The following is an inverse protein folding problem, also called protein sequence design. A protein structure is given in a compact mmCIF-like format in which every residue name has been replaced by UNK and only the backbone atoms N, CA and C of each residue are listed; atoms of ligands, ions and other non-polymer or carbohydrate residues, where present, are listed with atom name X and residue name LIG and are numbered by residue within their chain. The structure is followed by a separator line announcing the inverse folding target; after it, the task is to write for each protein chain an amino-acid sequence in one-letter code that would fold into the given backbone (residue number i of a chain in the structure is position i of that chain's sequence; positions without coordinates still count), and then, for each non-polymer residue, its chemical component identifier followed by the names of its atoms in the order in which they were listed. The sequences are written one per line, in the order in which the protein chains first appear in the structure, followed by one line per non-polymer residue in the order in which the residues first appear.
data_IF_802478678737
#
_entry.id   IF_802478678737
#
_cell.length_a   1.000
_cell.length_b   1.000
_cell.length_c   1.000
_cell.angle_alpha   90.00
_cell.angle_beta   90.00
_cell.angle_gamma   90.00
#
_symmetry.space_group_name_H-M   'P 1'
#
loop_
_entity.id
_entity.type
_entity.pdbx_description
1 polymer ?
#
# COMPACT_ATOMS: atom_id res chain seq x y z
N UNK A 1 25.08 27.27 -17.65
CA UNK A 1 23.88 26.06 -17.17
C UNK A 1 24.05 24.40 -17.86
N UNK A 2 24.65 23.99 -17.71
CA UNK A 2 24.35 22.79 -18.58
C UNK A 2 22.97 21.54 -18.18
N UNK A 3 22.40 21.74 -19.08
CA UNK A 3 20.98 21.57 -19.54
C UNK A 3 20.43 19.94 -19.02
N UNK A 4 20.60 19.73 -17.53
CA UNK A 4 20.55 18.29 -16.60
C UNK A 4 19.89 17.67 -17.54
N UNK A 5 19.85 16.50 -18.97
CA UNK A 5 18.77 16.51 -19.58
C UNK A 5 18.99 14.54 -19.08
N UNK A 6 18.18 13.73 -19.01
CA UNK A 6 18.42 12.23 -18.55
C UNK A 6 17.52 11.89 -19.74
N UNK A 7 17.82 11.85 -20.73
CA UNK A 7 17.32 11.21 -22.18
C UNK A 7 17.73 9.61 -22.01
N UNK A 8 16.28 9.20 -22.06
CA UNK A 8 15.89 8.04 -22.51
C UNK A 8 16.67 7.18 -23.87
N UNK A 9 17.31 6.37 -23.72
CA UNK A 9 18.50 5.85 -24.36
C UNK A 9 17.88 4.35 -25.30
N UNK A 10 16.62 4.17 -24.08
CA UNK A 10 16.28 2.09 -24.26
C UNK A 10 15.75 2.31 -22.87
N UNK A 11 14.37 1.02 -23.53
CA UNK A 11 13.64 0.75 -22.25
C UNK A 11 13.67 -1.12 -22.56
N UNK A 12 13.66 -1.57 -21.47
CA UNK A 12 13.77 -3.17 -21.63
C UNK A 12 12.98 -3.56 -20.69
N UNK A 13 11.51 -4.01 -20.75
CA UNK A 13 10.80 -5.19 -19.72
C UNK A 13 11.50 -6.16 -20.15
N UNK A 14 11.18 -7.38 -19.18
CA UNK A 14 10.94 -8.26 -18.91
C UNK A 14 9.76 -9.42 -17.93
N UNK A 15 9.68 -10.25 -17.59
CA UNK A 15 9.17 -11.15 -16.61
C UNK A 15 9.49 -11.55 -15.82
N UNK A 16 9.20 -10.98 -13.99
CA UNK A 16 9.99 -11.85 -12.97
C UNK A 16 9.01 -11.96 -12.59
N UNK A 17 9.19 -13.11 -10.93
CA UNK A 17 8.06 -13.28 -10.08
C UNK A 17 7.82 -12.47 -8.94
N UNK A 18 6.20 -12.10 -8.70
CA UNK A 18 6.49 -11.51 -7.19
C UNK A 18 6.63 -12.35 -5.88
N UNK A 19 6.25 -12.01 -4.56
CA UNK A 19 6.93 -12.49 -3.83
C UNK A 19 5.89 -13.94 -3.28
N UNK A 20 4.85 -14.16 -4.41
CA UNK A 20 3.75 -15.16 -4.72
C UNK A 20 4.34 -16.36 -5.50
N UNK A 21 5.05 -15.97 -6.12
CA UNK A 21 5.06 -16.68 -7.29
C UNK A 21 4.49 -16.59 -8.70
N UNK A 22 4.02 -15.49 -8.59
CA UNK A 22 2.98 -15.12 -9.67
C UNK A 22 3.82 -14.11 -10.65
N UNK A 23 4.02 -14.08 -11.87
CA UNK A 23 4.71 -13.32 -12.80
C UNK A 23 4.21 -11.95 -12.59
N UNK A 24 4.61 -11.07 -12.84
CA UNK A 24 5.10 -9.42 -13.09
C UNK A 24 6.03 -8.46 -13.39
N UNK A 25 5.83 -7.23 -14.19
CA UNK A 25 6.60 -6.81 -14.87
C UNK A 25 7.72 -6.09 -14.10
N UNK A 26 9.44 -5.91 -14.72
CA UNK A 26 10.59 -5.16 -14.53
C UNK A 26 10.59 -4.38 -15.56
N UNK A 27 11.11 -3.44 -15.53
CA UNK A 27 11.30 -2.42 -16.75
C UNK A 27 13.12 -1.86 -16.44
N UNK A 28 14.00 -2.13 -17.05
CA UNK A 28 15.42 -1.15 -17.26
C UNK A 28 15.45 -0.25 -18.37
N UNK A 29 15.36 1.25 -17.77
CA UNK A 29 15.52 2.09 -18.37
C UNK A 29 17.11 2.38 -18.58
N UNK A 30 17.92 3.18 -19.13
CA UNK A 30 19.39 3.40 -19.89
C UNK A 30 19.06 4.75 -20.21
N UNK A 31 19.82 5.50 -19.21
CA UNK A 31 20.10 7.03 -19.60
C UNK A 31 21.30 7.34 -19.81
N UNK A 32 21.72 8.45 -20.01
CA UNK A 32 23.33 9.21 -19.63
C UNK A 32 23.45 9.00 -18.36
N UNK A 33 23.03 8.96 -17.31
CA UNK A 33 22.68 8.94 -16.23
C UNK A 33 23.50 7.09 -15.69
N UNK A 34 22.96 6.54 -16.63
CA UNK A 34 22.87 4.93 -15.85
C UNK A 34 21.90 3.86 -16.17
N UNK A 35 21.80 2.89 -15.59
CA UNK A 35 20.42 1.99 -15.98
C UNK A 35 19.91 2.23 -14.25
N UNK A 36 18.57 2.42 -14.91
CA UNK A 36 17.80 2.39 -13.52
C UNK A 36 16.47 1.02 -13.53
N UNK A 37 16.28 0.41 -12.47
CA UNK A 37 14.95 -0.85 -12.95
C UNK A 37 13.91 -0.26 -11.94
N UNK A 38 12.88 -0.61 -12.37
CA UNK A 38 11.78 -0.75 -11.13
C UNK A 38 10.78 -1.92 -11.77
N UNK A 39 10.13 -2.37 -10.82
CA UNK A 39 9.43 -3.88 -10.91
C UNK A 39 8.23 -3.49 -10.23
N UNK A 40 6.78 -3.80 -10.97
CA UNK A 40 5.37 -3.56 -10.32
C UNK A 40 4.78 -4.80 -9.03
N UNK A 41 4.22 -4.21 -8.32
CA UNK A 41 3.72 -5.21 -7.57
C UNK A 41 1.92 -5.49 -7.69
N UNK A 42 1.34 -6.75 -7.49
CA UNK A 42 0.36 -7.47 -7.83
C UNK A 42 -0.62 -7.63 -6.44
N UNK A 43 -2.07 -6.86 -6.88
CA UNK A 43 -3.09 -7.40 -5.83
C UNK A 43 -3.38 -8.88 -5.47
N UNK A 44 -3.61 -8.96 -4.12
CA UNK A 44 -5.12 -10.54 -4.44
C UNK A 44 -6.39 -10.35 -4.37
N UNK A 45 -7.08 -9.23 -4.04
CA UNK A 45 -8.14 -8.29 -3.97
C UNK A 45 -7.81 -7.50 -5.12
N UNK A 46 -8.55 -7.43 -6.22
CA UNK A 46 -9.11 -6.56 -6.82
C UNK A 46 -10.24 -5.65 -7.03
N UNK A 47 -9.91 -4.38 -6.71
CA UNK A 47 -11.41 -3.81 -6.73
C UNK A 47 -12.25 -3.57 -7.96
N UNK A 48 -13.28 -3.20 -8.46
CA UNK A 48 -13.71 -2.97 -9.35
C UNK A 48 -13.40 -2.00 -10.73
N UNK A 49 -13.01 -1.00 -9.44
CA UNK A 49 -12.82 0.83 -10.01
C UNK A 49 -11.07 0.90 -9.91
N UNK A 50 -10.00 -0.38 -9.95
CA UNK A 50 -8.78 0.34 -10.00
C UNK A 50 -8.62 -0.01 -12.10
N UNK A 51 -7.02 0.33 -12.11
CA UNK A 51 -6.70 0.26 -13.26
C UNK A 51 -6.14 -0.95 -13.89
N UNK A 52 -6.30 -1.36 -14.63
CA UNK A 52 -6.21 -2.62 -15.18
C UNK A 52 -4.90 -3.17 -15.20
N UNK A 53 -4.68 -4.86 -14.47
CA UNK A 53 -3.64 -4.75 -14.72
C UNK A 53 -3.50 -6.32 -16.01
N UNK A 54 -2.62 -5.92 -17.02
CA UNK A 54 -3.33 -6.82 -18.36
C UNK A 54 -2.03 -8.32 -17.97
N UNK A 55 -2.97 -9.51 -18.24
CA UNK A 55 -2.77 -10.86 -18.00
C UNK A 55 -2.77 -11.64 -19.17
N UNK A 56 -1.52 -12.26 -19.47
CA UNK A 56 -1.80 -13.41 -20.73
C UNK A 56 -2.89 -14.22 -20.89
N UNK A 57 -3.74 -14.52 -19.67
CA UNK A 57 -5.16 -15.53 -19.96
C UNK A 57 -4.17 -17.08 -20.64
N UNK A 58 -5.17 -18.29 -20.46
CA UNK A 58 -4.35 -19.60 -20.43
C UNK A 58 -3.82 -20.26 -19.57
N UNK A 59 -2.93 -21.20 -20.48
CA UNK A 59 -2.53 -22.61 -19.37
C UNK A 59 -1.13 -21.72 -18.43
N UNK A 60 -0.45 -20.99 -19.24
CA UNK A 60 1.06 -20.88 -18.80
C UNK A 60 1.08 -19.75 -17.33
N UNK A 61 1.75 -20.07 -16.51
CA UNK A 61 1.25 -19.77 -14.59
C UNK A 61 -0.12 -19.93 -14.42
N UNK A 62 -1.10 -20.05 -14.79
CA UNK A 62 -2.47 -20.40 -14.54
C UNK A 62 -3.32 -19.59 -15.11
N UNK A 63 -2.70 -18.83 -16.01
CA UNK A 63 -3.23 -17.47 -16.89
C UNK A 63 -2.86 -16.10 -16.56
N UNK A 64 -1.78 -16.08 -15.57
CA UNK A 64 -0.85 -14.66 -14.47
C UNK A 64 -0.23 -14.80 -15.59
N UNK A 65 0.31 -15.13 -16.62
CA UNK A 65 1.40 -14.80 -17.44
C UNK A 65 1.35 -13.09 -17.63
N UNK A 66 2.60 -12.10 -17.69
CA UNK A 66 2.35 -10.94 -18.35
C UNK A 66 3.06 -10.78 -19.73
N UNK A 67 3.38 -11.52 -20.26
CA UNK A 67 4.02 -11.18 -21.45
C UNK A 67 3.69 -10.02 -22.61
N UNK A 68 2.19 -9.86 -22.73
CA UNK A 68 1.77 -9.04 -23.53
C UNK A 68 1.86 -7.55 -23.03
N UNK A 69 2.11 -7.56 -21.49
CA UNK A 69 2.14 -6.32 -20.90
C UNK A 69 3.89 -5.95 -21.36
N UNK A 70 4.65 -7.34 -20.98
CA UNK A 70 6.11 -6.65 -21.52
C UNK A 70 6.33 -7.11 -23.24
N UNK A 71 5.70 -7.08 -23.95
CA UNK A 71 5.92 -7.33 -25.43
C UNK A 71 5.12 -5.15 -25.31
N UNK A 72 3.96 -4.84 -24.63
CA UNK A 72 3.68 -3.57 -25.31
C UNK A 72 4.83 -2.64 -25.06
N UNK A 73 5.03 -2.92 -23.79
CA UNK A 73 6.49 -1.90 -23.16
C UNK A 73 7.58 -1.84 -24.57
N UNK A 74 8.18 -3.18 -24.74
CA UNK A 74 9.45 -3.09 -25.54
C UNK A 74 8.63 -3.06 -27.09
N UNK A 75 7.80 -2.97 -27.67
CA UNK A 75 7.43 -3.07 -29.56
C UNK A 75 6.99 -1.99 -28.84
N UNK A 76 5.69 -1.10 -28.00
CA UNK A 76 4.93 -0.37 -28.13
C UNK A 76 5.52 0.95 -27.89
N UNK A 77 5.68 1.25 -26.21
CA UNK A 77 6.16 2.58 -24.88
C UNK A 77 7.70 2.38 -25.82
N UNK A 78 8.31 1.66 -25.55
CA UNK A 78 10.07 1.61 -25.89
C UNK A 78 9.99 2.31 -27.13
N UNK A 79 9.96 2.54 -28.35
CA UNK A 79 10.25 3.30 -29.41
C UNK A 79 9.78 4.47 -29.16
N UNK A 80 8.49 4.66 -28.15
CA UNK A 80 7.97 6.36 -28.81
C UNK A 80 8.55 7.01 -27.39
N UNK A 81 9.23 6.40 -26.27
CA UNK A 81 9.92 7.23 -25.41
C UNK A 81 10.88 7.45 -25.51
N UNK A 82 12.42 7.00 -26.66
CA UNK A 82 12.96 7.46 -26.98
C UNK A 82 13.27 8.72 -27.02
N UNK A 83 14.90 9.16 -26.40
CA UNK A 83 15.09 10.34 -26.98
C UNK A 83 14.04 11.95 -25.86
N UNK A 84 13.10 11.39 -25.17
CA UNK A 84 12.15 12.27 -24.22
C UNK A 84 13.39 12.05 -22.98
N UNK A 85 13.28 13.04 -22.04
CA UNK A 85 13.80 13.83 -20.95
C UNK A 85 12.74 12.66 -20.18
N UNK A 86 13.63 11.72 -19.15
CA UNK A 86 13.13 10.97 -17.97
C UNK A 86 12.78 11.89 -17.00
N UNK A 87 13.39 13.00 -16.88
CA UNK A 87 12.86 14.12 -15.38
C UNK A 87 11.45 15.15 -15.67
N UNK A 88 10.89 14.93 -16.83
CA UNK A 88 9.75 15.27 -17.00
C UNK A 88 8.68 14.09 -16.75
N UNK A 89 8.76 14.03 -15.59
CA UNK A 89 7.46 13.35 -15.24
C UNK A 89 6.17 13.08 -15.50
N UNK A 90 5.85 14.45 -15.49
CA UNK A 90 4.23 14.60 -16.10
C UNK A 90 4.00 14.90 -17.56
N UNK A 91 4.87 14.66 -18.31
CA UNK A 91 4.50 15.02 -19.87
C UNK A 91 4.85 13.57 -20.41
N UNK A 92 5.98 12.51 -19.64
CA UNK A 92 5.60 10.85 -19.74
C UNK A 92 4.31 10.17 -19.32
N UNK A 93 3.76 10.47 -18.38
CA UNK A 93 3.08 10.00 -17.48
C UNK A 93 1.51 10.00 -18.44
N UNK A 94 1.50 11.66 -19.19
CA UNK A 94 0.39 12.07 -19.88
C UNK A 94 0.56 11.31 -21.17
N UNK A 95 1.37 11.44 -21.39
CA UNK A 95 2.05 10.57 -23.13
C UNK A 95 1.39 8.92 -22.74
N UNK A 96 1.85 8.34 -21.99
CA UNK A 96 2.01 6.76 -21.68
C UNK A 96 0.06 6.40 -21.64
N UNK A 97 -0.45 7.53 -20.85
CA UNK A 97 -2.03 7.74 -20.73
C UNK A 97 -2.56 7.50 -21.96
N UNK A 98 -2.13 8.81 -22.52
CA UNK A 98 -2.46 9.03 -24.11
C UNK A 98 -2.65 7.64 -25.02
N UNK A 99 -1.00 7.21 -24.78
CA UNK A 99 -0.71 6.22 -25.64
C UNK A 99 -1.18 5.10 -25.26
N UNK A 100 -2.43 4.89 -24.14
CA UNK A 100 -3.34 3.76 -24.14
C UNK A 100 -4.47 4.16 -24.52
N UNK A 101 -5.03 5.47 -24.36
CA UNK A 101 -6.66 5.70 -24.59
C UNK A 101 -7.53 5.39 -24.03
N UNK A 102 -7.24 4.26 -23.17
CA UNK A 102 -8.49 3.98 -22.21
C UNK A 102 -8.59 4.33 -20.99
N UNK A 103 -9.41 4.28 -20.63
CA UNK A 103 -9.88 5.32 -19.36
C UNK A 103 -9.25 4.66 -17.84
N UNK A 104 -9.25 3.26 -18.00
CA UNK A 104 -8.93 1.86 -16.75
C UNK A 104 -7.20 1.65 -17.53
N UNK A 105 -6.78 1.87 -18.37
CA UNK A 105 -5.42 1.56 -19.05
C UNK A 105 -5.32 -0.25 -19.04
N UNK A 106 -6.59 -0.28 -19.65
CA UNK A 106 -6.52 -2.26 -20.10
C UNK A 106 -5.93 -2.06 -21.33
N UNK A 107 -5.93 -1.09 -22.24
CA UNK A 107 -4.88 -1.58 -23.36
C UNK A 107 -3.30 -2.24 -23.51
N UNK A 108 -2.79 -1.54 -22.96
CA UNK A 108 -1.33 -1.53 -22.49
C UNK A 108 -0.85 -2.22 -21.65
N UNK A 109 -1.99 -2.18 -20.38
CA UNK A 109 -2.19 -2.78 -19.08
C UNK A 109 -1.20 -1.68 -18.16
N UNK A 110 -2.27 -1.36 -16.95
CA UNK A 110 -1.95 -0.62 -15.56
C UNK A 110 -0.29 -0.71 -15.23
N UNK A 111 0.02 -2.23 -15.37
CA UNK A 111 1.42 -3.08 -14.64
C UNK A 111 2.36 -2.43 -16.20
N UNK A 112 2.34 -2.48 -17.64
CA UNK A 112 2.97 -2.17 -18.21
C UNK A 112 3.49 -0.22 -18.16
N UNK A 113 2.57 -0.22 -17.92
CA UNK A 113 2.18 1.81 -18.02
C UNK A 113 3.15 2.20 -16.24
N UNK A 114 2.67 1.89 -15.28
CA UNK A 114 2.96 2.00 -14.07
C UNK A 114 5.18 1.84 -13.96
N UNK A 115 5.26 0.80 -14.44
CA UNK A 115 6.28 0.20 -14.39
C UNK A 115 7.70 1.23 -14.92
N UNK A 116 6.85 1.84 -16.42
CA UNK A 116 7.44 2.93 -17.12
C UNK A 116 7.68 4.38 -16.41
N UNK A 117 6.50 4.25 -16.04
CA UNK A 117 6.22 5.60 -15.13
C UNK A 117 7.40 5.77 -13.73
N UNK A 118 7.19 4.89 -12.97
CA UNK A 118 8.61 4.54 -12.41
C UNK A 118 9.76 4.64 -11.86
N UNK A 119 10.42 3.89 -13.16
CA UNK A 119 11.64 3.81 -13.46
C UNK A 119 12.04 5.09 -14.29
N UNK A 120 11.53 5.95 -15.11
CA UNK A 120 11.84 7.35 -15.30
C UNK A 120 11.37 8.42 -14.18
N UNK A 121 11.04 7.98 -13.04
CA UNK A 121 11.27 8.84 -12.03
C UNK A 121 12.25 8.62 -11.26
N UNK A 122 12.73 7.44 -11.20
CA UNK A 122 14.32 6.92 -10.62
C UNK A 122 15.44 7.63 -11.43
N UNK A 123 15.37 8.11 -12.94
CA UNK A 123 16.12 8.39 -13.74
C UNK A 123 15.96 9.99 -13.62
N UNK A 124 14.76 10.32 -13.50
CA UNK A 124 14.34 11.80 -13.25
C UNK A 124 15.21 12.13 -11.82
N UNK A 125 15.52 11.19 -10.49
CA UNK A 125 15.91 11.80 -9.82
C UNK A 125 17.07 11.81 -10.22
N UNK A 126 18.05 10.89 -10.75
CA UNK A 126 19.69 11.04 -11.23
C UNK A 126 20.21 11.84 -12.12
N UNK A 127 19.22 12.50 -12.49
CA UNK A 127 19.30 13.79 -13.79
C UNK A 127 19.83 14.98 -13.29
N UNK A 128 19.07 14.88 -11.70
CA UNK A 128 19.35 16.18 -11.18
C UNK A 128 20.73 15.73 -9.62
N UNK A 129 20.80 14.73 -9.59
CA UNK A 129 22.06 14.48 -8.70
C UNK A 129 20.95 14.09 -7.62
N UNK A 130 20.12 13.85 -7.15
CA UNK A 130 19.43 13.85 -5.91
C UNK A 130 18.47 12.64 -5.77
N UNK A 131 18.61 12.30 -4.41
CA UNK A 131 17.77 11.16 -4.05
C UNK A 131 15.98 11.08 -4.32
N UNK A 132 15.52 9.72 -4.60
CA UNK A 132 14.28 9.46 -5.10
C UNK A 132 13.47 10.41 -4.16
N UNK A 133 13.09 10.08 -3.11
CA UNK A 133 12.58 10.93 -2.44
C UNK A 133 12.25 12.76 -2.89
N UNK A 134 13.50 13.13 -2.31
CA UNK A 134 13.60 14.51 -2.66
C UNK A 134 13.29 14.90 -4.47
N UNK A 135 13.55 14.01 -5.29
CA UNK A 135 12.96 14.24 -6.73
C UNK A 135 11.04 14.26 -6.47
N UNK A 136 10.72 12.99 -5.85
CA UNK A 136 9.15 12.86 -5.80
C UNK A 136 8.75 14.35 -5.35
N UNK A 137 9.40 14.45 -4.35
CA UNK A 137 8.81 16.19 -3.12
C UNK A 137 9.10 17.23 -4.25
N UNK A 138 10.10 17.20 -4.91
CA UNK A 138 9.99 18.56 -6.24
C UNK A 138 8.83 18.25 -7.18
N UNK A 139 8.98 17.41 -8.07
CA UNK A 139 7.61 17.26 -8.67
C UNK A 139 6.23 17.18 -8.30
N UNK A 140 6.41 16.81 -6.71
CA UNK A 140 4.60 17.20 -6.46
C UNK A 140 4.38 18.35 -6.21
N UNK A 141 5.21 19.55 -6.18
CA UNK A 141 5.43 20.87 -5.77
C UNK A 141 5.28 21.29 -4.13
N UNK A 142 5.74 20.11 -3.35
CA UNK A 142 5.80 20.31 -2.06
C UNK A 142 7.12 20.92 -1.30
N UNK A 143 6.41 22.43 -0.83
CA UNK A 143 7.21 23.53 -0.81
C UNK A 143 7.84 23.63 0.71
N UNK A 144 8.14 22.31 1.36
CA UNK A 144 8.34 22.72 3.15
C UNK A 144 9.81 22.15 2.92
N UNK A 145 10.41 22.23 3.78
CA UNK A 145 11.83 22.23 4.16
C UNK A 145 11.98 20.55 4.78
N UNK A 146 11.34 20.62 6.29
CA UNK A 146 11.30 19.60 6.30
C UNK A 146 11.38 17.76 6.02
N UNK A 147 12.06 17.19 5.68
CA UNK A 147 11.55 15.45 5.47
C UNK A 147 11.02 15.21 7.10
N UNK A 148 9.98 14.80 6.81
CA UNK A 148 9.33 13.59 7.89
C UNK A 148 9.11 12.25 7.91
N UNK A 149 9.77 11.11 8.23
CA UNK A 149 9.43 9.72 7.95
C UNK A 149 7.76 9.29 7.99
N UNK A 150 7.15 8.71 7.21
CA UNK A 150 5.88 7.60 7.61
C UNK A 150 5.95 7.14 8.98
N UNK A 151 4.83 7.23 9.76
CA UNK A 151 4.88 6.31 10.54
C UNK A 151 4.37 5.34 9.79
N UNK A 152 4.84 3.79 10.43
CA UNK A 152 4.72 2.41 9.98
C UNK A 152 3.70 1.43 10.49
N UNK A 153 3.00 1.43 9.81
CA UNK A 153 2.08 0.22 9.91
C UNK A 153 2.59 -1.42 10.47
N UNK A 154 2.66 -2.36 10.78
CA UNK A 154 3.07 -3.57 10.64
C UNK A 154 2.12 -4.78 10.64
N UNK A 155 1.74 -5.30 9.45
CA UNK A 155 0.58 -6.45 9.87
C UNK A 155 1.73 -7.68 10.15
N UNK A 156 1.29 -7.60 11.30
CA UNK A 156 1.32 -9.22 12.56
C UNK A 156 0.87 -10.20 12.52
N UNK A 157 -1.11 -10.05 12.18
CA UNK A 157 -1.54 -11.19 12.46
C UNK A 157 -2.32 -11.17 11.13
N UNK A 158 -2.50 -12.52 10.35
CA UNK A 158 -3.32 -12.06 8.90
C UNK A 158 -5.06 -12.74 9.44
N UNK A 159 -5.99 -12.48 8.64
CA UNK A 159 -7.00 -13.09 7.99
C UNK A 159 -7.24 -13.25 7.01
N UNK A 160 -8.67 -12.92 6.63
CA UNK A 160 -9.68 -12.83 5.40
C UNK A 160 -8.70 -13.61 4.26
N UNK A 161 -8.21 -13.79 3.26
CA UNK A 161 -7.89 -13.30 1.73
C UNK A 161 -6.96 -14.02 2.07
N UNK A 162 -5.71 -13.36 3.09
CA UNK A 162 -4.20 -13.65 3.44
C UNK A 162 -3.72 -14.71 4.34
N UNK A 163 -4.63 -15.10 4.55
CA UNK A 163 -4.79 -15.91 5.39
C UNK A 163 -5.74 -17.70 5.26
N UNK A 164 -5.01 -18.68 5.66
CA UNK A 164 -5.89 -20.26 5.65
C UNK A 164 -6.80 -19.78 7.07
N UNK A 165 -6.84 -18.88 8.03
CA UNK A 165 -7.39 -19.63 9.29
C UNK A 165 -9.27 -19.40 9.26
N UNK A 166 -9.21 -19.04 10.46
CA UNK A 166 -10.98 -18.40 10.42
C UNK A 166 -11.32 -17.07 10.79
N UNK A 167 -10.37 -16.08 10.69
CA UNK A 167 -10.51 -14.72 11.56
C UNK A 167 -10.70 -14.15 9.94
N UNK A 168 -11.72 -13.43 9.66
CA UNK A 168 -12.78 -13.02 8.86
C UNK A 168 -12.01 -11.39 8.37
N UNK A 169 -11.33 -10.65 9.58
CA UNK A 169 -10.81 -9.36 9.13
C UNK A 169 -9.80 -9.81 8.95
N UNK A 170 -8.56 -8.97 7.65
CA UNK A 170 -8.05 -9.37 6.84
C UNK A 170 -6.62 -8.78 7.36
N UNK A 171 -6.32 -7.67 8.15
CA UNK A 171 -4.93 -7.48 8.67
C UNK A 171 -5.25 -6.19 10.18
N UNK A 172 -4.24 -7.23 11.17
CA UNK A 172 -4.16 -6.67 12.16
C UNK A 172 -3.05 -6.19 12.42
N UNK A 173 -3.17 -4.86 12.54
CA UNK A 173 -1.34 -3.81 12.47
C UNK A 173 -1.34 -3.44 13.66
N UNK A 174 0.31 -3.68 14.07
CA UNK A 174 1.11 -2.46 15.39
C UNK A 174 1.39 -1.06 14.33
N UNK A 175 0.99 -0.32 15.03
CA UNK A 175 1.99 1.16 15.02
C UNK A 175 2.39 1.57 16.19
N UNK A 176 3.62 1.17 16.04
CA UNK A 176 4.90 1.60 17.17
C UNK A 176 4.80 3.71 17.61
N UNK A 177 4.68 3.93 18.90
CA UNK A 177 4.90 5.34 18.85
C UNK A 177 5.92 5.94 19.33
N UNK A 178 6.80 6.42 18.42
CA UNK A 178 8.10 6.42 18.65
C UNK A 178 8.84 7.98 17.68
N UNK A 179 9.79 8.83 18.13
CA UNK A 179 10.29 9.73 17.73
C UNK A 179 10.83 9.53 16.42
N UNK A 180 11.71 8.11 16.16
CA UNK A 180 12.18 8.12 15.21
C UNK A 180 11.50 6.54 14.33
N UNK A 181 11.75 6.78 13.36
CA UNK A 181 11.48 5.44 12.24
C UNK A 181 12.61 4.19 12.79
N UNK A 182 13.56 3.98 13.24
CA UNK A 182 14.20 3.10 12.89
C UNK A 182 13.92 2.73 14.72
N UNK A 183 13.52 3.48 15.54
CA UNK A 183 13.02 2.94 16.79
C UNK A 183 11.68 2.17 16.57
N UNK A 184 10.76 2.87 15.62
CA UNK A 184 9.56 2.01 15.93
C UNK A 184 9.50 0.39 15.38
N UNK A 185 11.12 0.37 13.91
CA UNK A 185 11.01 -0.43 13.22
C UNK A 185 11.87 -1.73 13.79
N UNK A 186 12.51 -0.90 15.34
CA UNK A 186 12.66 -2.15 15.92
C UNK A 186 12.30 -2.55 17.20
N UNK A 187 11.14 -2.02 17.95
CA UNK A 187 10.02 -2.09 18.25
C UNK A 187 9.12 -3.07 17.68
N UNK A 188 8.65 -2.49 16.76
CA UNK A 188 7.56 -3.43 15.78
C UNK A 188 8.26 -5.03 15.58
N UNK A 189 9.72 -5.04 15.45
CA UNK A 189 10.64 -6.44 15.01
C UNK A 189 10.80 -7.39 16.47
N UNK A 190 10.84 -6.63 17.40
CA UNK A 190 10.86 -7.30 19.03
C UNK A 190 9.43 -7.78 19.35
N UNK A 191 8.22 -7.03 19.13
CA UNK A 191 7.18 -7.60 18.88
C UNK A 191 6.74 -8.44 18.14
N UNK A 192 7.12 -8.59 17.19
CA UNK A 192 6.75 -9.63 16.22
C UNK A 192 7.65 -10.78 16.39
N UNK A 193 8.77 -10.77 17.46
CA UNK A 193 9.11 -12.15 17.46
C UNK A 193 8.66 -12.68 19.22
N UNK A 194 8.41 -11.88 19.60
CA UNK A 194 7.74 -12.21 21.01
C UNK A 194 6.08 -12.93 20.75
N UNK A 195 5.68 -12.44 19.93
CA UNK A 195 4.01 -12.86 19.66
C UNK A 195 4.47 -14.15 18.42
N UNK A 196 5.76 -14.51 17.83
CA UNK A 196 5.61 -15.80 17.40
C UNK A 196 6.19 -16.73 18.59
N UNK A 197 6.65 -16.36 19.98
CA UNK A 197 6.70 -17.24 20.71
C UNK A 197 5.27 -17.46 21.28
N UNK A 198 4.61 -16.44 21.48
CA UNK A 198 3.47 -16.72 22.32
C UNK A 198 2.39 -17.59 21.45
N UNK A 199 2.70 -17.45 19.52
CA UNK A 199 1.39 -18.08 18.98
C UNK A 199 1.82 -19.62 18.86
N UNK A 200 3.55 -19.80 18.90
CA UNK A 200 3.96 -21.47 18.85
C UNK A 200 3.72 -22.29 20.24
N UNK A 201 3.76 -21.56 20.89
CA UNK A 201 3.46 -21.74 22.71
C UNK A 201 2.03 -22.10 22.40
N UNK A 202 1.02 -21.12 22.42
CA UNK A 202 -0.27 -21.48 22.63
C UNK A 202 -1.00 -22.52 21.64
N UNK A 203 -0.52 -22.11 20.36
CA UNK A 203 -1.16 -23.38 19.29
C UNK A 203 -0.36 -24.47 18.77
N UNK A 204 0.47 -23.85 17.92
CA UNK A 204 1.37 -25.16 17.44
C UNK A 204 2.63 -24.13 16.92
N UNK A 205 3.48 -24.82 16.29
CA UNK A 205 4.74 -24.76 15.31
C UNK A 205 4.01 -24.28 13.96
N UNK A 206 3.16 -24.77 13.20
CA UNK A 206 2.53 -24.78 12.21
C UNK A 206 1.56 -23.44 12.61
N UNK A 207 1.20 -22.94 13.11
CA UNK A 207 0.57 -21.34 13.55
C UNK A 207 1.61 -20.25 13.43
N UNK A 208 2.97 -20.77 13.78
CA UNK A 208 3.51 -19.48 13.19
C UNK A 208 4.72 -19.11 11.74
N UNK A 209 3.86 -20.23 10.93
CA UNK A 209 3.77 -19.87 9.37
C UNK A 209 3.11 -18.37 8.64
N UNK A 210 3.55 -17.85 7.84
CA UNK A 210 3.78 -16.54 7.58
C UNK A 210 2.59 -16.40 6.64
N UNK A 211 1.54 -15.54 6.35
CA UNK A 211 0.73 -15.13 5.04
C UNK A 211 1.74 -14.12 4.01
N UNK A 212 0.85 -14.11 3.20
CA UNK A 212 1.44 -13.18 1.82
C UNK A 212 1.88 -11.89 2.50
N UNK A 213 2.06 -11.23 3.52
CA UNK A 213 2.46 -10.12 3.38
C UNK A 213 3.50 -10.60 4.98
N UNK A 214 3.71 -11.96 5.86
CA UNK A 214 4.63 -11.62 6.44
C UNK A 214 4.11 -11.70 7.81
N UNK A 215 2.52 -11.15 8.31
CA UNK A 215 1.97 -11.81 9.25
C UNK A 215 1.58 -13.09 9.67
N UNK A 216 1.75 -13.50 11.10
CA UNK A 216 1.37 -14.65 11.38
C UNK A 216 -0.30 -15.19 10.80
N UNK A 217 -0.66 -16.25 10.96
CA UNK A 217 -2.27 -17.20 10.76
C UNK A 217 -2.29 -18.00 11.49
N UNK A 218 -2.21 -17.62 13.22
CA UNK A 218 -3.12 -18.25 13.90
C UNK A 218 -4.43 -18.71 14.13
N UNK A 219 -4.83 -20.10 14.84
CA UNK A 219 -5.96 -20.81 14.04
C UNK A 219 -6.93 -20.04 14.98
N UNK A 220 -7.39 -18.63 14.65
CA UNK A 220 -8.13 -17.87 15.75
C UNK A 220 -9.73 -17.18 14.82
N UNK A 221 -10.50 -17.42 15.29
CA UNK A 221 -11.78 -16.26 15.15
C UNK A 221 -12.44 -14.87 15.25
N UNK A 222 -11.95 -15.15 16.20
CA UNK A 222 -12.53 -13.42 17.02
C UNK A 222 -11.17 -12.37 17.03
N UNK A 223 -11.86 -10.95 16.39
CA UNK A 223 -10.92 -9.85 16.04
C UNK A 223 -10.32 -9.65 17.78
N UNK A 224 -11.18 -10.11 18.95
CA UNK A 224 -10.67 -9.70 20.54
C UNK A 224 -9.47 -10.69 20.93
N UNK A 225 -9.43 -11.99 20.42
CA UNK A 225 -8.16 -13.10 20.46
C UNK A 225 -7.35 -12.48 19.98
N UNK A 226 -7.22 -12.09 18.34
CA UNK A 226 -6.21 -11.38 17.79
C UNK A 226 -5.43 -10.60 18.62
N UNK A 227 -6.39 -9.25 18.79
CA UNK A 227 -5.79 -8.25 19.10
C UNK A 227 -5.38 -8.30 20.73
N UNK A 228 -5.78 -9.26 21.67
CA UNK A 228 -5.23 -9.72 22.52
C UNK A 228 -3.83 -10.42 22.36
N UNK A 229 -3.70 -11.37 21.53
CA UNK A 229 -1.84 -12.00 21.26
C UNK A 229 -1.06 -10.55 20.70
N UNK A 230 -1.67 -9.83 20.26
CA UNK A 230 -0.90 -8.77 20.36
C UNK A 230 -0.22 -8.04 21.27
N UNK A 231 -1.11 -7.59 22.13
CA UNK A 231 -1.22 -6.24 23.23
C UNK A 231 -0.58 -7.62 24.20
N UNK A 232 -0.57 -9.07 24.49
CA UNK A 232 0.34 -9.63 25.16
C UNK A 232 1.61 -9.75 25.09
N UNK A 233 1.97 -9.84 23.63
CA UNK A 233 3.08 -9.99 23.11
C UNK A 233 4.25 -8.50 23.18
N UNK A 234 2.98 -7.30 23.36
CA UNK A 234 3.91 -5.87 23.49
C UNK A 234 3.89 -5.86 25.06
N UNK A 235 2.84 -6.58 25.93
CA UNK A 235 3.55 -6.16 27.34
C UNK A 235 4.43 -6.97 27.86
N UNK A 236 4.52 -8.34 27.35
CA UNK A 236 5.68 -9.19 27.98
C UNK A 236 7.23 -8.37 27.59
N UNK A 237 7.44 -7.89 26.91
CA UNK A 237 8.63 -6.56 26.35
C UNK A 237 8.27 -5.10 27.20
N UNK A 238 7.34 -4.62 27.84
CA UNK A 238 6.60 -3.44 28.58
C UNK A 238 6.86 -2.35 27.06
N UNK A 239 6.05 -2.56 26.34
CA UNK A 239 6.14 -2.14 24.71
C UNK A 239 4.08 -1.67 24.84
N UNK A 240 3.23 -2.09 25.50
CA UNK A 240 2.02 -2.54 25.26
C UNK A 240 1.42 -0.58 25.89
N UNK A 241 1.94 0.81 26.29
CA UNK A 241 1.68 1.73 26.48
C UNK A 241 2.52 2.85 24.97
N UNK A 242 3.11 1.94 24.13
CA UNK A 242 3.48 2.79 23.13
C UNK A 242 3.42 2.44 21.53
N UNK A 243 2.11 1.63 21.70
CA UNK A 243 1.56 0.98 20.41
C UNK A 243 0.76 0.88 20.66
N UNK A 244 -0.18 1.70 18.81
CA UNK A 244 -1.23 1.59 18.64
C UNK A 244 -1.64 0.52 17.81
N UNK A 245 -2.72 0.43 17.47
CA UNK A 245 -3.30 -1.03 15.89
C UNK A 245 -4.35 -0.41 15.11
N UNK A 246 -3.95 -0.45 14.12
CA UNK A 246 -4.76 -0.59 12.95
C UNK A 246 -4.92 -1.60 12.96
N UNK A 247 -6.56 -1.61 12.28
CA UNK A 247 -7.13 -2.61 11.34
C UNK A 247 -7.67 -2.61 10.35
N UNK A 248 -7.23 -3.59 9.44
CA UNK A 248 -8.26 -3.73 7.88
C UNK A 248 -8.99 -4.87 8.25
N UNK A 249 -9.81 -4.23 8.20
CA UNK A 249 -11.83 -5.22 7.78
C UNK A 249 -12.13 -5.86 6.61
N UNK A 250 -11.28 -5.33 5.44
CA UNK A 250 -11.25 -5.95 4.21
C UNK A 250 -13.23 -6.44 3.80
N UNK A 251 -14.13 -5.77 4.41
CA UNK A 251 -15.14 -5.98 4.55
C UNK A 251 -15.92 -6.48 3.47
N UNK A 252 -15.80 -6.12 2.13
CA UNK A 252 -16.19 -6.68 1.11
C UNK A 252 -16.09 -7.99 0.89
N UNK A 253 -15.11 -8.47 1.49
CA UNK A 253 -14.93 -9.61 1.40
C UNK A 253 -16.17 -11.19 2.30
N UNK A 254 -16.62 -10.35 3.43
CA UNK A 254 -17.55 -11.00 4.05
C UNK A 254 -18.89 -10.52 4.00
N UNK A 255 -19.12 -9.55 2.81
CA UNK A 255 -20.13 -8.93 2.15
C UNK A 255 -21.37 -9.91 1.38
N UNK A 256 -22.00 -10.39 1.96
CA UNK A 256 -22.97 -11.39 1.20
C UNK A 256 -24.22 -10.95 1.73
N UNK A 257 -24.98 -10.66 0.43
CA UNK A 257 -26.78 -10.31 0.67
C UNK A 257 -27.55 -10.01 1.07
N UNK A 258 -26.66 -8.61 1.59
CA UNK A 258 -26.81 -7.07 1.80
C UNK A 258 -26.81 -7.26 3.81
N UNK A 259 -25.73 -8.06 4.12
CA UNK A 259 -25.47 -8.32 5.19
C UNK A 259 -23.69 -8.66 5.51
N UNK A 260 -23.39 -8.31 6.47
CA UNK A 260 -21.79 -8.78 6.98
C UNK A 260 -21.55 -10.11 7.33
N UNK A 261 -21.44 -11.14 6.77
CA UNK A 261 -21.34 -12.30 7.55
C UNK A 261 -19.58 -12.86 7.82
N UNK A 262 -19.37 -12.66 9.51
CA UNK A 262 -18.50 -13.17 9.61
C UNK A 262 -18.45 -15.02 10.75
N UNK A 263 -17.64 -15.24 10.70
CA UNK A 263 -18.00 -16.40 11.79
C UNK A 263 -17.99 -16.44 12.98
N UNK A 264 -18.08 -15.18 13.80
CA UNK A 264 -18.26 -14.19 14.75
C UNK A 264 -19.76 -14.27 14.72
N UNK A 265 -20.59 -13.57 13.71
CA UNK A 265 -21.58 -13.59 13.59
C UNK A 265 -22.30 -12.68 12.33
N UNK A 266 -23.10 -12.66 12.54
CA UNK A 266 -23.85 -11.68 10.99
C UNK A 266 -24.02 -10.45 11.36
N UNK A 267 -23.79 -9.29 10.81
CA UNK A 267 -24.11 -8.07 10.98
C UNK A 267 -25.18 -7.24 9.76
N UNK A 268 -26.05 -6.70 10.69
CA UNK A 268 -26.30 -5.58 9.70
C UNK A 268 -25.43 -4.25 9.39
N UNK A 269 -25.30 -2.66 8.76
CA UNK A 269 -24.57 -2.19 8.81
C UNK A 269 -24.06 -1.45 10.11
N UNK A 270 -25.43 -1.50 10.30
CA UNK A 270 -25.43 -0.71 12.19
C UNK A 270 -24.78 -1.37 13.32
N UNK A 271 -24.80 -2.64 12.98
CA UNK A 271 -24.34 -3.51 14.35
C UNK A 271 -23.17 -3.66 13.76
N UNK A 272 -22.63 -3.94 12.82
CA UNK A 272 -21.13 -3.58 12.47
C UNK A 272 -20.52 -2.67 12.95
N UNK A 273 -20.61 -1.37 12.83
CA UNK A 273 -20.36 -0.04 13.01
C UNK A 273 -20.26 0.09 14.84
N UNK A 274 -21.46 -0.54 14.97
CA UNK A 274 -21.31 -0.63 16.73
C UNK A 274 -20.37 -1.58 17.97
N UNK A 275 -20.36 -2.75 16.74
CA UNK A 275 -18.73 -3.70 16.96
C UNK A 275 -17.60 -2.77 17.03
N UNK A 276 -17.32 -2.26 15.49
CA UNK A 276 -15.88 -1.43 15.80
C UNK A 276 -16.01 -0.16 16.99
N UNK A 277 -17.28 0.23 17.07
CA UNK A 277 -16.74 1.68 18.58
C UNK A 277 -16.65 0.71 19.66
N UNK A 278 -17.41 -0.80 19.80
CA UNK A 278 -16.87 -1.43 20.78
C UNK A 278 -15.50 -1.89 21.08
N UNK A 279 -15.17 -2.20 19.97
CA UNK A 279 -13.49 -2.70 20.02
C UNK A 279 -12.77 -1.41 19.84
N UNK A 280 -12.86 -0.17 19.65
CA UNK A 280 -12.03 1.04 19.18
C UNK A 280 -12.12 1.16 21.19
N UNK A 281 -13.08 1.35 21.52
CA UNK A 281 -13.20 1.69 23.49
C UNK A 281 -12.45 0.69 23.71
N UNK A 282 -12.26 -0.23 23.83
CA UNK A 282 -11.84 -1.21 24.52
C UNK A 282 -10.32 -1.68 24.30
N UNK A 283 -9.81 -1.28 23.03
CA UNK A 283 -8.26 -1.36 22.52
C UNK A 283 -7.48 0.09 21.77
N UNK A 284 -6.53 -0.15 21.70
CA UNK A 284 -5.73 1.04 21.49
C UNK A 284 -5.83 1.52 20.04
N UNK A 285 -7.12 0.78 19.16
CA UNK A 285 -7.10 1.27 17.90
C UNK A 285 -7.38 2.41 17.47
N UNK A 286 -6.51 3.53 16.94
CA UNK A 286 -6.11 4.52 15.86
C UNK A 286 -6.94 4.47 14.70
N UNK A 287 -7.13 3.16 14.01
CA UNK A 287 -7.62 3.36 12.31
C UNK A 287 -8.62 2.32 11.91
N UNK A 288 -9.31 2.72 11.48
CA UNK A 288 -10.07 1.04 10.84
C UNK A 288 -10.17 1.30 8.96
N UNK A 289 -9.47 0.86 8.04
CA UNK A 289 -9.53 0.25 7.33
C UNK A 289 -10.45 -0.56 6.21
N UNK A 290 -11.36 0.13 5.63
CA UNK A 290 -12.12 -0.77 4.80
C UNK A 290 -13.24 -1.36 5.85
N UNK A 291 -13.81 -1.25 6.40
CA UNK A 291 -14.65 -1.21 7.93
C UNK A 291 -16.28 -1.99 7.17
N UNK A 292 -16.47 -1.26 5.73
CA UNK A 292 -17.70 -1.68 5.40
C UNK A 292 -17.36 -1.90 3.52
N UNK A 293 -18.57 -3.00 2.87
CA UNK A 293 -18.16 -3.25 1.45
C UNK A 293 -18.10 -2.01 0.84
N UNK A 294 -17.08 -2.34 -0.75
CA UNK A 294 -16.75 -0.98 -1.38
C UNK A 294 -17.74 -0.34 -2.04
N UNK A 295 -19.36 -0.31 -2.44
CA UNK A 295 -20.39 0.12 -2.43
C UNK A 295 -21.51 0.64 -1.20
N UNK A 296 -21.54 -0.09 -0.35
CA UNK A 296 -22.28 0.00 0.64
C UNK A 296 -21.76 1.84 1.42
N UNK A 297 -22.19 2.54 0.76
CA UNK A 297 -22.00 4.23 1.39
C UNK A 297 -22.77 4.41 1.96
N UNK A 298 -24.12 3.91 2.23
CA UNK A 298 -24.78 4.28 3.69
C UNK A 298 -24.32 3.57 4.63
N UNK A 299 -23.99 2.43 4.95
CA UNK A 299 -22.50 2.05 6.33
C UNK A 299 -21.52 2.49 6.14
N UNK A 300 -20.89 3.13 5.40
CA UNK A 300 -19.66 3.94 5.58
C UNK A 300 -19.69 5.46 5.95
N UNK A 301 -21.26 6.07 5.77
CA UNK A 301 -21.62 7.35 5.97
C UNK A 301 -21.82 7.14 8.05
N UNK A 302 -22.74 5.62 7.86
CA UNK A 302 -23.20 5.73 9.56
C UNK A 302 -21.82 6.01 10.54
N UNK A 303 -21.08 4.93 10.04
CA UNK A 303 -20.02 4.60 10.97
C UNK A 303 -19.28 6.26 10.87
N UNK A 304 -18.83 6.80 9.97
CA UNK A 304 -18.10 7.91 9.61
C UNK A 304 -18.62 8.94 11.01
N UNK A 305 -20.11 8.92 10.83
CA UNK A 305 -21.05 9.76 11.59
C UNK A 305 -21.04 9.57 13.26
N UNK A 306 -20.94 8.19 13.48
CA UNK A 306 -20.89 7.97 14.70
C UNK A 306 -19.95 7.58 15.28
N UNK A 307 -18.57 7.44 14.90
CA UNK A 307 -17.43 8.08 15.19
C UNK A 307 -16.90 9.22 15.67
N UNK A 308 -17.33 10.20 14.51
CA UNK A 308 -17.20 11.66 14.98
C UNK A 308 -18.53 12.07 16.18
N UNK A 309 -19.58 11.16 16.73
CA UNK A 309 -20.83 11.79 17.82
C UNK A 309 -19.66 11.41 18.98
N UNK A 310 -19.24 9.96 18.99
CA UNK A 310 -18.72 9.90 20.33
C UNK A 310 -16.94 10.41 20.56
N UNK A 311 -16.57 11.13 19.15
CA UNK A 311 -15.07 11.60 19.61
C UNK A 311 -14.08 11.02 19.24
N UNK A 312 -14.39 9.60 18.74
CA UNK A 312 -13.31 8.47 18.95
C UNK A 312 -11.41 8.94 18.05
N UNK A 313 -11.47 9.61 17.95
CA UNK A 313 -10.57 10.87 17.04
C UNK A 313 -9.64 9.39 15.77
N UNK A 314 -10.11 8.28 15.46
CA UNK A 314 -10.23 7.16 14.84
C UNK A 314 -9.85 7.61 13.49
N UNK A 315 -9.16 7.19 12.83
CA UNK A 315 -8.88 7.43 11.09
C UNK A 315 -10.20 6.18 10.05
N UNK A 316 -10.48 6.07 9.73
CA UNK A 316 -11.53 5.73 8.83
C UNK A 316 -10.82 5.72 7.26
N UNK A 317 -10.54 4.60 6.91
CA UNK A 317 -9.49 4.53 5.74
C UNK A 317 -10.24 4.13 4.98
N UNK A 318 -10.39 4.39 3.23
CA UNK A 318 -10.58 4.18 2.26
C UNK A 318 -9.26 3.35 1.35
N UNK A 319 -10.19 2.01 1.26
CA UNK A 319 -9.04 1.58 -0.11
C UNK A 319 -9.42 0.97 -0.83
N UNK A 320 -10.33 -0.03 -0.74
CA UNK A 320 -11.41 -1.04 -1.91
C UNK A 320 -12.48 0.54 -2.28
N UNK A 321 -12.90 1.01 -1.08
CA UNK A 321 -13.96 2.14 -1.66
C UNK A 321 -13.51 2.87 -2.18
N UNK A 322 -12.39 3.47 -2.07
CA UNK A 322 -11.59 4.71 -3.27
C UNK A 322 -10.95 4.09 -4.15
N UNK A 323 -10.16 3.03 -4.39
CA UNK A 323 -9.14 2.61 -5.69
C UNK A 323 -7.91 3.21 -5.79
N UNK A 324 -7.42 4.44 -5.32
CA UNK A 324 -6.52 4.93 -5.57
C UNK A 324 -7.11 6.22 -6.44
N UNK A 325 -8.70 6.16 -6.64
CA UNK A 325 -8.99 7.11 -7.60
C UNK A 325 -9.76 8.56 -7.56
N UNK A 326 -9.55 9.83 -8.29
CA UNK A 326 -9.56 10.93 -8.14
C UNK A 326 -11.54 10.86 -7.53
N UNK A 327 -12.06 10.16 -8.78
CA UNK A 327 -13.36 10.76 -8.77
C UNK A 327 -13.95 9.96 -7.30
N UNK A 328 -13.73 9.08 -7.14
CA UNK A 328 -14.12 8.44 -5.80
C UNK A 328 -13.93 8.92 -4.57
N UNK A 329 -12.25 9.27 -4.61
CA UNK A 329 -11.86 10.57 -3.51
C UNK A 329 -13.10 11.75 -3.48
N UNK A 330 -13.68 12.52 -4.14
CA UNK A 330 -14.42 13.37 -4.24
C UNK A 330 -15.70 12.96 -3.66
N UNK A 331 -16.38 11.98 -4.41
CA UNK A 331 -17.23 11.33 -3.99
C UNK A 331 -17.90 11.41 -2.48
N UNK A 332 -16.51 9.95 -2.00
CA UNK A 332 -16.92 9.79 -0.94
C UNK A 332 -16.29 11.40 0.55
N UNK A 333 -15.55 12.12 -0.34
CA UNK A 333 -15.71 13.58 0.28
C UNK A 333 -16.98 14.30 0.54
N UNK A 334 -17.92 13.71 -0.29
CA UNK A 334 -18.83 14.69 -0.73
C UNK A 334 -19.78 13.85 -0.04
N UNK A 335 -19.78 12.67 0.35
CA UNK A 335 -21.07 12.10 1.17
C UNK A 335 -20.78 11.71 2.87
N UNK A 336 -19.42 12.29 3.47
CA UNK A 336 -18.66 12.60 4.69
C UNK A 336 -18.34 10.34 5.15
N UNK A 337 -17.96 9.68 3.63
CA UNK A 337 -17.84 8.66 3.65
C UNK A 337 -17.08 8.21 4.72
N UNK A 338 -15.54 8.72 4.44
CA UNK A 338 -13.92 8.88 5.52
C UNK A 338 -13.34 9.53 5.13
N UNK A 339 -12.07 9.69 6.47
CA UNK A 339 -10.84 10.38 6.57
C UNK A 339 -9.92 10.45 6.59
N UNK A 340 -9.60 9.40 5.63
CA UNK A 340 -8.11 8.68 5.42
C UNK A 340 -8.40 7.79 3.57
N UNK A 341 -6.99 7.93 3.40
CA UNK A 341 -7.22 7.25 1.95
C UNK A 341 -6.02 6.08 1.95
N UNK A 342 -6.12 4.97 1.46
CA UNK A 342 -4.72 4.31 0.67
C UNK A 342 -4.69 4.77 -0.03
N UNK A 343 -3.41 4.88 -0.56
CA UNK A 343 -2.69 5.47 -1.82
C UNK A 343 -1.57 4.14 -2.31
N UNK A 344 -2.18 3.42 -3.17
CA UNK A 344 -1.35 2.02 -4.11
C UNK A 344 -1.09 2.55 -5.46
N UNK A 345 0.06 2.39 -5.76
CA UNK A 345 0.51 3.43 -7.43
C UNK A 345 -0.11 2.26 -8.36
N UNK A 346 -0.18 0.97 -7.83
CA UNK A 346 -0.94 -0.18 -9.33
C UNK A 346 -2.03 0.20 -9.24
N UNK A 347 -3.25 0.88 -8.35
CA UNK A 347 -4.27 0.67 -8.84
C UNK A 347 -4.91 2.29 -9.67
N UNK A 348 -4.32 3.08 -9.84
CA UNK A 348 -4.33 4.25 -10.48
C UNK A 348 -3.34 3.95 -11.57
N UNK A 349 -2.08 3.76 -11.54
CA UNK A 349 -0.84 3.17 -12.81
C UNK A 349 0.26 4.17 -12.99
N UNK A 350 0.29 5.21 -12.64
CA UNK A 350 1.19 6.09 -12.37
C UNK A 350 1.55 6.87 -11.56
N UNK A 351 3.21 7.35 -11.68
CA UNK A 351 3.41 8.30 -10.47
C UNK A 351 2.58 9.51 -10.18
N UNK A 352 2.14 10.31 -11.37
CA UNK A 352 1.47 11.48 -12.09
C UNK A 352 0.20 11.71 -10.90
N UNK A 353 -0.99 10.33 -11.35
CA UNK A 353 -1.99 10.53 -10.71
C UNK A 353 -2.14 10.04 -9.43
N UNK A 354 -1.36 9.28 -9.11
CA UNK A 354 -1.13 8.74 -7.91
C UNK A 354 -0.62 10.03 -6.81
N UNK A 355 0.30 11.07 -7.53
CA UNK A 355 0.53 12.49 -6.49
C UNK A 355 -0.72 13.20 -6.45
N UNK A 356 -1.11 13.24 -7.92
CA UNK A 356 -2.61 14.10 -7.69
C UNK A 356 -3.59 13.69 -7.19
N UNK A 357 -4.24 12.33 -6.53
CA UNK A 357 -4.62 11.44 -6.07
C UNK A 357 -4.55 12.06 -4.38
N UNK A 358 -3.00 11.71 -4.08
CA UNK A 358 -2.80 12.21 -2.94
C UNK A 358 -3.23 13.76 -2.31
N UNK A 359 -3.00 14.69 -3.53
CA UNK A 359 -2.93 16.05 -3.21
C UNK A 359 -4.56 16.37 -2.77
N UNK A 360 -5.04 15.59 -3.63
CA UNK A 360 -6.51 15.95 -3.66
C UNK A 360 -7.24 15.76 -2.07
N UNK A 361 -6.94 14.61 -1.53
CA UNK A 361 -6.93 14.06 -0.24
C UNK A 361 -6.76 14.65 0.57
N UNK A 362 -5.24 15.36 0.79
CA UNK A 362 -4.69 15.98 1.62
C UNK A 362 -5.32 17.41 1.49
N UNK A 363 -6.31 17.95 -0.07
CA UNK A 363 -6.71 19.15 0.15
C UNK A 363 -8.07 19.22 1.06
N UNK A 364 -8.39 17.80 0.75
CA UNK A 364 -9.52 17.85 2.06
C UNK A 364 -9.76 17.54 4.03
N UNK A 365 -8.39 17.42 4.33
CA UNK A 365 -7.62 17.66 5.32
C UNK A 365 -7.62 16.02 5.75
N UNK A 366 -7.35 15.44 4.85
CA UNK A 366 -7.34 13.74 5.05
C UNK A 366 -5.87 13.20 5.47
N UNK A 367 -6.35 11.74 6.26
CA UNK A 367 -4.34 11.44 6.49
C UNK A 367 -4.43 10.18 5.27
N UNK A 368 -3.20 10.18 5.30
CA UNK A 368 -2.45 9.89 3.19
C UNK A 368 -1.52 8.69 4.33
N UNK A 369 -2.12 7.09 3.67
CA UNK A 369 -1.56 6.20 3.97
C UNK A 369 -1.06 5.05 2.45
N UNK A 370 0.68 4.99 2.01
CA UNK A 370 1.13 4.92 0.81
C UNK A 370 0.99 3.08 1.71
N UNK A 371 0.68 2.55 0.62
CA UNK A 371 0.76 0.75 1.01
C UNK A 371 1.02 -0.02 -0.77
N UNK A 372 1.63 -1.36 0.13
CA UNK A 372 1.96 -2.26 -0.72
C UNK A 372 1.01 -2.92 -1.38
N UNK A 373 1.11 -4.12 -1.94
CA UNK A 373 0.17 -5.05 -2.47
C UNK A 373 0.51 -6.68 -1.74
N UNK A 374 -0.49 -7.54 -1.80
CA UNK A 374 -0.11 -9.04 -0.91
C UNK A 374 1.05 -9.54 -1.89
N UNK A 375 1.12 -8.97 -3.35
CA UNK A 375 2.12 -9.61 -4.19
C UNK A 375 3.50 -8.37 -4.53
N UNK A 376 3.82 -8.17 -3.22
CA UNK A 376 4.87 -7.05 -3.93
C UNK A 376 6.40 -7.90 -4.39
N UNK A 377 7.19 -7.08 -5.25
CA UNK A 377 8.79 -7.56 -5.27
C UNK A 377 9.62 -6.75 -4.52
N UNK A 378 10.95 -6.91 -5.21
CA UNK A 378 12.14 -6.35 -3.77
C UNK A 378 12.41 -5.02 -3.87
N UNK A 379 11.90 -4.20 -5.17
CA UNK A 379 11.36 -3.03 -5.06
C UNK A 379 11.17 -2.01 -3.77
N UNK A 380 11.81 -1.06 -4.22
CA UNK A 380 11.61 -0.40 -2.51
C UNK A 380 10.80 0.71 -2.81
N UNK A 381 10.46 1.12 -3.76
CA UNK A 381 9.66 3.04 -4.48
C UNK A 381 8.96 3.06 -3.94
N UNK A 382 7.93 2.66 -2.89
CA UNK A 382 6.64 3.37 -2.05
C UNK A 382 7.63 3.69 -1.16
N UNK A 383 8.51 3.38 -0.29
CA UNK A 383 9.27 3.85 0.90
C UNK A 383 9.66 5.50 0.17
N UNK A 384 10.28 5.63 -0.69
CA UNK A 384 10.79 7.05 -1.20
C UNK A 384 9.63 7.93 -1.49
N UNK A 385 8.77 7.13 -2.50
CA UNK A 385 7.22 7.46 -2.60
C UNK A 385 6.38 8.16 -0.74
N UNK A 386 6.73 7.74 -0.46
CA UNK A 386 5.75 8.06 1.23
C UNK A 386 6.42 9.11 1.74
N UNK A 387 8.09 8.94 1.70
CA UNK A 387 8.71 10.15 1.89
C UNK A 387 8.26 11.66 1.31
N UNK A 388 8.35 11.43 -0.28
CA UNK A 388 8.54 12.17 -1.18
C UNK A 388 7.20 13.21 -0.95
N UNK A 389 5.97 12.35 -1.30
CA UNK A 389 4.70 12.84 -0.82
C UNK A 389 4.42 13.23 0.55
N UNK A 390 4.92 13.31 1.34
CA UNK A 390 4.77 13.32 3.04
C UNK A 390 3.47 12.77 3.78
N UNK A 391 3.67 11.20 3.11
CA UNK A 391 2.32 10.45 3.81
C UNK A 391 2.80 10.81 5.27
N UNK A 392 1.12 10.30 5.97
CA UNK A 392 1.52 10.41 7.30
C UNK A 392 1.53 8.66 7.51
N UNK A 393 1.13 8.05 6.95
CA UNK A 393 1.78 6.41 6.99
C UNK A 393 2.21 5.61 5.96
N UNK A 394 2.81 5.02 6.54
CA UNK A 394 3.22 3.49 5.28
C UNK A 394 2.80 2.03 5.89
N UNK A 395 1.93 1.10 5.06
CA UNK A 395 1.79 -0.22 5.34
C UNK A 395 2.44 -1.27 4.04
N UNK A 396 3.80 -1.36 4.40
CA UNK A 396 4.50 -2.34 3.87
C UNK A 396 4.73 -4.37 4.36
N UNK A 397 3.71 -3.81 5.54
CA UNK A 397 3.76 -5.89 5.91
C UNK A 397 4.95 -6.42 7.28
N UNK A 398 4.79 -7.10 7.61
CA UNK A 398 5.33 -7.22 8.98
C UNK A 398 6.66 -7.16 8.36
N UNK A 399 7.48 -6.58 9.55
CA UNK A 399 9.25 -6.65 9.63
C UNK A 399 9.78 -8.46 9.80
N UNK A 400 8.82 -9.25 8.53
CA UNK A 400 8.96 -10.77 7.87
C UNK A 400 9.08 -10.43 6.34
N UNK A 401 9.73 -11.24 5.60
CA UNK A 401 9.83 -11.65 4.97
C UNK A 401 10.73 -10.17 3.43
N UNK A 402 11.35 -10.64 2.62
CA UNK A 402 12.34 -9.59 2.17
C UNK A 402 11.55 -8.57 1.38
N UNK A 403 10.58 -9.01 0.68
CA UNK A 403 10.23 -7.81 -0.57
C UNK A 403 9.39 -6.61 0.63
N UNK A 404 8.89 -7.16 2.33
CA UNK A 404 8.55 -6.04 2.92
C UNK A 404 9.59 -5.74 3.30
N UNK A 405 10.65 -6.21 4.25
CA UNK A 405 12.15 -5.61 4.93
C UNK A 405 12.62 -4.61 3.96
N UNK A 406 12.67 -5.12 2.58
CA UNK A 406 12.74 -4.02 1.38
C UNK A 406 12.56 -2.52 1.86
N UNK A 407 11.18 -2.30 1.90
CA UNK A 407 10.93 -1.11 2.00
C UNK A 407 11.37 -0.31 3.56
N UNK A 408 11.18 -1.44 4.43
CA UNK A 408 11.30 -0.83 5.93
C UNK A 408 12.88 -0.21 5.70
N UNK A 409 14.10 -1.40 5.15
CA UNK A 409 15.57 -0.95 5.33
C UNK A 409 15.86 0.27 4.28
N UNK A 410 14.91 0.53 3.08
CA UNK A 410 15.14 2.06 2.21
C UNK A 410 14.53 3.21 3.38
N UNK A 411 13.81 3.43 4.70
CA UNK A 411 13.26 3.98 5.25
C UNK A 411 14.20 4.36 5.97
N UNK A 412 14.75 3.13 6.79
CA UNK A 412 15.99 3.16 7.44
C UNK A 412 17.19 4.39 6.60
N UNK A 413 17.68 4.19 5.10
CA UNK A 413 18.82 5.07 4.61
C UNK A 413 18.17 6.40 4.64
N UNK A 414 17.12 6.43 4.10
CA UNK A 414 16.06 7.84 4.16
C UNK A 414 16.49 8.35 5.59
N UNK A 415 16.05 7.82 6.62
CA UNK A 415 16.30 8.79 8.15
C UNK A 415 17.90 9.30 8.13
N UNK A 416 18.68 7.90 7.99
CA UNK A 416 20.25 8.44 7.91
C UNK A 416 20.46 9.49 7.06
N UNK A 417 19.93 9.73 5.38
CA UNK A 417 20.02 11.00 4.81
C UNK A 417 19.17 12.35 5.57
N UNK A 418 18.17 11.94 5.95
CA UNK A 418 18.07 13.23 6.28
C UNK A 418 18.23 13.84 7.78
N UNK A 419 18.94 12.58 8.65
CA UNK A 419 19.30 13.19 9.95
C UNK A 419 20.81 13.82 9.64
N UNK A 420 21.42 13.75 8.52
CA UNK A 420 22.90 14.07 8.50
C UNK A 420 23.79 13.14 8.89
N UNK A 421 23.63 12.02 8.84
CA UNK A 421 24.46 11.02 9.62
C UNK A 421 24.98 10.21 8.66
#
# INVERSE_FOLDING_TARGET
MSARHSKIKSLKAREILDSRGNPTVEVDLLTDKGIFTSSVPSGASVGKYEAVELRDEGERYRGKGVLTAVSNINKIIAPKLKGKDSADQKEIDDFLIRLDGTENKSRLGANAILAVSMVCCRAGASSEDISLYKHIRQISGIKSKAYNLPSASFNVINGGAHAGNDLDFQEFMIAPQTKTFSGSFQMAAEIYQELKIIIKRRYSAAAINLGDEGGFAPPVSLPEVALGLILKAAEKINYESKIKIIIDAAASQFFVGGRYKTRFGIFAAEDLSDYYLGLIKRYPIVAIEDPFAENDWDAWKIFQSESQKVNTGSLIIGDDLLATNAGRIKEAQGKNACNATIIKLNQIGTVTEAMEATELAKSFGWKIMVSHRSGETNDDFIADFAVGIEADYIKAGAPARGERVAKYNRLLKIEELCSGR
#
